data_IF_160252846262
#
_entry.id   IF_160252846262
#
_cell.length_a   1.000
_cell.length_b   1.000
_cell.length_c   1.000
_cell.angle_alpha   90.00
_cell.angle_beta   90.00
_cell.angle_gamma   90.00
#
_symmetry.space_group_name_H-M   'P 1'
#
loop_
_entity.id
_entity.type
_entity.pdbx_description
1 polymer ?
#
# COMPACT_ATOMS: atom_id res chain seq x y z
N UNK A 1 15.15 -8.97 -10.08
CA UNK A 1 14.15 -9.39 -10.93
C UNK A 1 12.71 -8.33 -10.23
N UNK A 2 12.19 -7.60 -11.23
CA UNK A 2 10.79 -6.65 -10.58
C UNK A 2 10.31 -7.46 -9.32
N UNK A 3 9.66 -6.67 -8.45
CA UNK A 3 9.08 -7.14 -6.97
C UNK A 3 7.97 -8.22 -7.28
N UNK A 4 7.24 -8.02 -8.41
CA UNK A 4 6.31 -8.71 -9.01
C UNK A 4 6.66 -9.96 -9.32
N UNK A 5 7.64 -10.18 -9.60
CA UNK A 5 8.54 -11.99 -10.49
C UNK A 5 8.77 -12.29 -9.19
N UNK A 6 9.76 -11.69 -8.41
CA UNK A 6 10.94 -12.31 -7.33
C UNK A 6 9.77 -11.34 -5.93
N UNK A 7 8.91 -11.71 -5.20
CA UNK A 7 8.86 -10.96 -4.31
C UNK A 7 9.87 -11.43 -2.72
N UNK A 8 9.94 -10.49 -2.26
CA UNK A 8 10.83 -11.05 -1.30
C UNK A 8 10.05 -11.46 0.08
N UNK A 9 11.13 -12.59 0.64
CA UNK A 9 10.62 -13.51 1.63
C UNK A 9 10.92 -12.44 3.03
N UNK A 10 9.86 -13.44 3.86
CA UNK A 10 9.92 -12.95 5.47
C UNK A 10 10.75 -12.29 5.36
N UNK A 11 11.01 -11.05 6.42
CA UNK A 11 11.92 -10.89 7.32
C UNK A 11 13.31 -9.78 6.38
N UNK A 12 13.05 -10.23 5.08
CA UNK A 12 13.76 -8.80 4.56
C UNK A 12 13.90 -7.58 4.19
N UNK A 13 14.94 -6.88 4.17
CA UNK A 13 15.03 -5.58 3.42
C UNK A 13 15.23 -5.45 2.02
N UNK A 14 14.37 -4.47 1.01
CA UNK A 14 14.31 -4.50 -0.04
C UNK A 14 14.16 -3.14 -0.69
N UNK A 15 15.32 -2.26 -1.52
CA UNK A 15 15.21 -0.41 -1.52
C UNK A 15 14.28 0.02 -0.21
N UNK A 16 15.23 -0.49 0.82
CA UNK A 16 14.09 0.69 1.61
C UNK A 16 13.01 0.77 2.24
N UNK A 17 12.31 -0.55 2.11
CA UNK A 17 10.85 -1.26 1.89
C UNK A 17 11.27 -2.41 2.87
N UNK A 18 10.46 -3.07 3.63
CA UNK A 18 10.03 -4.44 4.60
C UNK A 18 9.44 -5.22 4.08
N UNK A 19 9.47 -6.32 4.05
CA UNK A 19 8.62 -7.47 3.49
C UNK A 19 8.59 -8.81 4.53
N UNK A 20 7.26 -9.04 5.22
CA UNK A 20 6.64 -10.30 5.63
C UNK A 20 6.66 -11.89 4.85
N UNK A 21 7.16 -11.44 3.82
CA UNK A 21 6.99 -12.28 3.03
C UNK A 21 5.32 -12.63 2.27
N UNK A 22 4.55 -11.61 2.51
CA UNK A 22 2.80 -11.18 1.88
C UNK A 22 2.92 -9.97 1.50
N UNK A 23 3.11 -9.24 2.43
CA UNK A 23 3.24 -7.55 2.19
C UNK A 23 4.46 -7.24 1.82
N UNK A 24 4.80 -6.24 1.15
CA UNK A 24 6.22 -5.16 1.09
C UNK A 24 5.80 -3.84 0.82
N UNK A 25 5.86 -3.28 1.90
CA UNK A 25 5.53 -2.11 2.47
C UNK A 25 6.79 -1.15 2.75
N UNK A 26 6.94 0.20 2.05
CA UNK A 26 7.97 1.25 2.05
C UNK A 26 7.31 2.78 1.78
N UNK A 27 8.33 3.88 2.31
CA UNK A 27 7.63 5.18 2.57
C UNK A 27 8.38 5.64 1.58
N UNK A 28 7.64 6.59 0.46
CA UNK A 28 8.22 7.43 -0.20
C UNK A 28 7.89 8.93 0.71
N UNK A 29 8.73 10.18 0.79
CA UNK A 29 9.03 11.27 0.66
C UNK A 29 9.93 12.46 -0.01
N UNK A 30 9.28 13.19 -0.64
CA UNK A 30 10.32 14.53 -1.56
C UNK A 30 9.64 15.25 -0.70
N UNK A 31 9.92 16.56 -1.89
CA UNK A 31 9.76 18.44 -1.10
C UNK A 31 7.70 18.00 -1.13
N UNK A 32 7.57 17.80 -2.21
CA UNK A 32 5.74 17.87 -2.66
C UNK A 32 5.16 16.81 -2.68
N UNK A 33 3.93 16.30 -2.47
CA UNK A 33 3.42 15.55 -2.89
C UNK A 33 3.40 14.92 -4.40
N UNK A 34 3.69 15.47 -5.22
CA UNK A 34 3.41 15.46 -6.51
C UNK A 34 4.60 14.95 -6.76
N UNK A 35 6.10 15.30 -6.45
CA UNK A 35 7.67 14.63 -6.34
C UNK A 35 7.22 13.30 -5.69
N UNK A 36 6.32 13.42 -4.92
CA UNK A 36 6.31 12.15 -4.26
C UNK A 36 5.46 10.92 -4.96
N UNK A 37 4.54 11.53 -5.64
CA UNK A 37 3.53 10.51 -6.06
C UNK A 37 4.52 9.97 -7.41
N UNK A 38 5.05 11.16 -8.22
CA UNK A 38 5.94 10.71 -9.31
C UNK A 38 6.70 9.72 -8.95
N UNK A 39 7.50 9.35 -7.72
CA UNK A 39 8.57 8.72 -7.57
C UNK A 39 7.57 7.23 -7.09
N UNK A 40 6.29 6.83 -6.59
CA UNK A 40 5.70 5.88 -6.20
C UNK A 40 5.46 5.45 -7.87
N UNK A 41 5.17 6.46 -8.56
CA UNK A 41 3.98 5.68 -10.23
C UNK A 41 5.90 5.18 -10.82
N UNK A 42 7.00 6.09 -10.79
CA UNK A 42 8.15 5.76 -10.94
C UNK A 42 8.68 3.89 -10.85
N UNK A 43 8.66 3.69 -9.40
CA UNK A 43 8.82 2.41 -8.80
C UNK A 43 8.18 1.55 -8.90
N UNK A 44 6.52 1.59 -9.27
CA UNK A 44 5.50 1.01 -9.61
C UNK A 44 5.62 0.37 -11.06
N UNK A 45 6.25 1.17 -12.51
CA UNK A 45 6.88 0.54 -13.22
C UNK A 45 7.79 0.23 -13.42
N UNK A 46 8.88 0.60 -12.56
CA UNK A 46 10.25 -0.68 -13.21
C UNK A 46 9.80 -2.02 -12.41
N UNK A 47 9.17 -1.83 -10.63
CA UNK A 47 8.84 -3.12 -10.46
C UNK A 47 7.80 -3.98 -11.04
N UNK A 48 7.04 -4.12 -11.77
CA UNK A 48 6.40 -4.55 -13.00
C UNK A 48 4.78 -4.84 -12.90
N UNK A 49 4.79 -3.08 -12.43
CA UNK A 49 3.31 -3.18 -11.87
C UNK A 49 2.26 -1.46 -12.67
N UNK A 50 3.09 -1.63 -14.19
CA UNK A 50 2.92 -0.91 -15.25
C UNK A 50 1.57 -0.71 -15.80
N UNK A 51 0.71 -2.36 -15.91
CA UNK A 51 -0.65 -2.30 -16.28
C UNK A 51 -1.81 -2.15 -15.01
N UNK A 52 -1.40 -1.51 -14.13
CA UNK A 52 -2.19 -1.58 -12.86
C UNK A 52 -2.49 0.14 -12.90
N UNK A 53 -4.14 0.49 -12.85
CA UNK A 53 -5.05 1.55 -12.98
C UNK A 53 -3.95 2.46 -11.92
N UNK A 54 -3.80 3.45 -12.29
CA UNK A 54 -3.50 4.35 -10.86
C UNK A 54 -4.24 5.52 -11.20
N UNK A 55 -4.26 6.48 -10.30
CA UNK A 55 -4.65 7.91 -10.48
C UNK A 55 -4.25 8.92 -11.38
N UNK A 56 -4.63 9.41 -12.01
CA UNK A 56 -3.76 9.95 -13.04
C UNK A 56 -2.99 11.22 -12.51
N UNK A 57 -3.45 11.93 -11.17
CA UNK A 57 -2.89 13.11 -10.71
C UNK A 57 -2.52 12.65 -9.04
N UNK A 58 -2.19 13.96 -8.40
CA UNK A 58 -2.55 14.02 -7.03
C UNK A 58 -3.95 14.45 -6.54
N UNK A 59 -4.36 15.08 -7.55
CA UNK A 59 -5.37 15.85 -7.38
C UNK A 59 -7.02 14.67 -7.06
N UNK A 60 -6.44 13.77 -8.03
CA UNK A 60 -6.69 12.60 -8.11
C UNK A 60 -6.62 11.24 -6.97
N UNK A 61 -5.62 11.40 -6.46
CA UNK A 61 -5.36 10.43 -5.76
C UNK A 61 -5.89 11.04 -4.15
N UNK A 62 -5.87 12.11 -3.82
CA UNK A 62 -6.09 13.01 -2.69
C UNK A 62 -8.01 12.60 -2.54
N UNK A 63 -8.75 12.30 -3.65
CA UNK A 63 -10.32 12.19 -3.38
C UNK A 63 -10.08 10.83 -2.84
N UNK A 64 -9.40 9.68 -2.61
CA UNK A 64 -9.04 8.62 -1.95
C UNK A 64 -8.64 8.66 -0.34
N UNK A 65 -8.36 10.36 -0.07
CA UNK A 65 -8.63 10.45 1.60
C UNK A 65 -9.26 10.41 2.22
N UNK A 66 -9.68 9.71 3.05
CA UNK A 66 -10.50 9.96 4.15
C UNK A 66 -10.60 10.74 5.06
N UNK A 67 -11.72 12.04 5.04
CA UNK A 67 -11.91 13.20 5.20
C UNK A 67 -12.05 13.10 7.12
N UNK A 68 -11.96 11.93 7.45
CA UNK A 68 -11.92 11.88 9.31
C UNK A 68 -10.83 11.57 9.92
N UNK A 69 -10.28 11.77 11.05
CA UNK A 69 -9.48 12.10 12.00
C UNK A 69 -9.74 10.74 12.98
N UNK A 70 -11.22 10.28 13.05
CA UNK A 70 -11.40 9.26 13.66
C UNK A 70 -10.92 7.55 13.82
N UNK A 71 -9.91 7.25 14.70
CA UNK A 71 -9.05 6.37 14.37
C UNK A 71 -9.87 5.20 14.33
N UNK A 72 -10.93 5.40 15.01
CA UNK A 72 -12.20 3.72 15.16
C UNK A 72 -12.98 3.96 13.21
N UNK A 73 -12.23 4.73 12.81
CA UNK A 73 -12.73 4.31 10.83
C UNK A 73 -11.68 4.00 10.40
N UNK A 74 -10.30 4.73 10.73
CA UNK A 74 -9.24 4.31 10.69
C UNK A 74 -8.92 2.84 10.73
N UNK A 75 -9.39 2.05 11.43
CA UNK A 75 -8.88 1.16 11.98
C UNK A 75 -9.22 -0.50 10.70
N UNK A 76 -10.82 0.07 10.13
CA UNK A 76 -11.65 -0.61 9.15
C UNK A 76 -11.72 -0.10 7.77
N UNK A 77 -10.74 0.97 7.39
CA UNK A 77 -10.88 1.75 5.86
C UNK A 77 -9.57 1.54 5.80
N UNK A 78 -8.73 1.37 4.60
CA UNK A 78 -7.37 2.03 4.11
C UNK A 78 -7.71 3.49 3.67
N UNK A 79 -6.93 4.47 4.38
CA UNK A 79 -6.76 5.92 3.66
C UNK A 79 -5.97 6.20 2.60
N UNK A 80 -6.62 5.89 1.78
CA UNK A 80 -5.75 5.89 0.30
C UNK A 80 -5.88 5.26 -0.82
N UNK A 81 -5.47 5.27 -1.97
CA UNK A 81 -5.64 4.31 -3.08
C UNK A 81 -5.97 3.00 -3.11
N UNK A 82 -6.58 2.29 -3.50
CA UNK A 82 -6.54 0.61 -3.30
C UNK A 82 -6.88 -0.30 -4.71
N UNK A 83 -5.99 -0.70 -4.98
CA UNK A 83 -5.86 -1.37 -6.20
C UNK A 83 -5.67 -2.84 -6.02
N UNK A 84 -5.92 -4.07 -6.16
CA UNK A 84 -5.21 -5.09 -6.14
C UNK A 84 -4.10 -5.64 -7.18
N UNK A 85 -2.96 -5.61 -6.91
CA UNK A 85 -2.04 -5.42 -5.20
C UNK A 85 -1.64 -4.91 -4.87
N UNK A 86 -1.90 -3.57 -5.23
CA UNK A 86 -1.15 -1.93 -4.70
C UNK A 86 -2.18 -1.35 -3.82
N UNK A 87 -1.44 -0.86 -2.54
CA UNK A 87 -2.13 0.14 -1.76
C UNK A 87 -1.16 1.49 -2.11
N UNK A 88 -1.75 2.50 -1.81
CA UNK A 88 -0.70 3.84 -2.03
C UNK A 88 -1.80 4.53 -0.72
N UNK A 89 -1.10 4.55 0.24
CA UNK A 89 -1.72 4.91 1.38
C UNK A 89 -0.92 6.59 1.85
N UNK A 90 -1.88 7.04 2.65
CA UNK A 90 -1.46 8.47 3.45
C UNK A 90 -1.83 8.48 5.13
N UNK A 91 0.17 9.10 5.51
CA UNK A 91 0.22 9.10 6.97
C UNK A 91 -0.80 9.40 7.56
N UNK A 92 -1.39 8.55 9.09
CA UNK A 92 -2.03 9.25 9.52
C UNK A 92 -1.54 10.44 10.47
N UNK A 93 -0.09 10.90 10.38
CA UNK A 93 0.50 12.05 10.74
C UNK A 93 0.38 12.99 9.97
N UNK A 94 -0.63 14.40 10.06
CA UNK A 94 -0.78 15.45 9.55
C UNK A 94 1.00 16.30 9.02
N UNK A 95 1.70 15.66 9.97
CA UNK A 95 3.35 17.01 9.29
C UNK A 95 3.68 16.26 8.30
N UNK A 96 3.29 14.97 8.13
CA UNK A 96 3.88 14.20 6.80
C UNK A 96 3.15 14.32 5.62
N UNK A 97 2.70 15.66 5.33
CA UNK A 97 1.93 16.13 4.42
C UNK A 97 2.70 15.68 2.45
N UNK A 98 3.57 15.88 2.28
CA UNK A 98 4.26 15.39 0.92
C UNK A 98 4.62 13.58 1.46
N UNK A 99 4.37 12.74 2.41
CA UNK A 99 4.75 11.12 2.33
C UNK A 99 3.77 10.46 1.89
N UNK A 100 3.96 9.50 1.49
CA UNK A 100 3.11 8.14 1.20
C UNK A 100 3.87 7.05 1.27
N UNK A 101 2.79 5.81 1.88
CA UNK A 101 2.85 4.69 1.91
C UNK A 101 2.65 4.07 0.75
N UNK A 102 3.63 2.96 0.18
CA UNK A 102 3.73 1.97 -0.54
C UNK A 102 3.71 0.69 0.03
N UNK A 103 2.17 0.08 -0.23
CA UNK A 103 2.15 -1.71 0.02
C UNK A 103 1.88 -2.36 -1.38
N UNK A 104 2.59 -3.35 -1.14
CA UNK A 104 2.71 -4.35 -2.74
C UNK A 104 2.44 -5.35 -1.83
N UNK A 105 1.06 -6.85 -2.29
CA UNK A 105 0.96 -7.89 -2.22
C UNK A 105 1.71 -8.44 -3.16
N UNK A 106 1.80 -9.74 -2.38
CA UNK A 106 2.26 -11.18 -3.10
C UNK A 106 1.31 -11.64 -3.78
N UNK A 107 0.81 -11.40 -4.93
CA UNK A 107 0.04 -12.03 -6.13
C UNK A 107 -0.51 -13.74 -5.97
N UNK A 108 0.98 -14.31 -5.40
CA UNK A 108 1.45 -15.52 -5.56
C UNK A 108 0.76 -16.60 -4.66
N UNK A 109 0.96 -15.59 -3.44
CA UNK A 109 -0.09 -16.11 -2.13
C UNK A 109 -1.76 -16.48 -2.49
N UNK A 110 -1.97 -17.96 -2.42
CA UNK A 110 -3.36 -19.10 -2.37
C UNK A 110 -4.12 -18.36 -2.27
N UNK A 111 -4.35 -17.32 -1.02
CA UNK A 111 -5.83 -16.83 -0.76
C UNK A 111 -4.97 -15.33 -0.35
N UNK A 112 -4.65 -14.36 -1.27
CA UNK A 112 -3.91 -13.69 -1.77
C UNK A 112 -5.27 -12.50 -1.72
N UNK A 113 -6.28 -12.42 -2.43
CA UNK A 113 -7.52 -11.93 -2.51
C UNK A 113 -8.47 -11.77 -1.08
N UNK A 114 -8.30 -12.83 -0.52
CA UNK A 114 -9.21 -13.15 0.79
C UNK A 114 -8.08 -12.32 1.58
N UNK A 115 -6.84 -12.36 1.79
CA UNK A 115 -5.97 -11.49 2.19
C UNK A 115 -5.95 -10.18 2.44
N UNK A 116 -5.74 -9.47 1.21
CA UNK A 116 -5.83 -8.32 0.18
C UNK A 116 -6.98 -7.58 1.02
N UNK A 117 -8.10 -7.77 1.01
CA UNK A 117 -9.29 -7.47 1.08
C UNK A 117 -9.86 -8.17 2.73
N UNK A 118 -9.14 -8.38 3.72
CA UNK A 118 -9.24 -8.70 4.64
C UNK A 118 -10.34 -9.17 5.24
N UNK A 119 -10.58 -10.12 4.32
CA UNK A 119 -12.07 -11.38 4.53
C UNK A 119 -11.72 -12.37 5.41
N UNK A 120 -10.63 -12.95 5.65
CA UNK A 120 -10.27 -14.04 6.38
C UNK A 120 -9.86 -13.46 7.69
N UNK A 121 -9.39 -12.43 7.96
CA UNK A 121 -9.53 -11.78 9.58
C UNK A 121 -10.59 -11.42 10.19
N UNK A 122 -11.87 -11.24 8.84
CA UNK A 122 -13.50 -11.15 9.22
C UNK A 122 -13.92 -12.25 10.02
N UNK A 123 -13.14 -13.34 9.09
CA UNK A 123 -14.15 -14.32 9.19
C UNK A 123 -13.28 -15.30 10.59
N UNK A 124 -12.94 -14.68 11.07
CA UNK A 124 -11.88 -15.29 12.19
C UNK A 124 -12.50 -14.66 13.77
N UNK A 125 -13.79 -14.64 13.61
CA UNK A 125 -14.53 -14.37 15.21
C UNK A 125 -14.00 -15.61 15.96
N UNK A 126 -13.11 -15.39 17.00
CA UNK A 126 -13.20 -16.65 18.07
C UNK A 126 -11.64 -17.40 18.42
N UNK A 127 -10.57 -17.03 18.20
CA UNK A 127 -9.41 -17.10 19.18
C UNK A 127 -9.01 -16.31 20.30
N UNK A 128 -10.27 -15.87 21.68
CA UNK A 128 -9.66 -16.03 22.34
C UNK A 128 -9.94 -16.74 23.60
N UNK A 129 -8.71 -17.32 23.68
CA UNK A 129 -8.56 -18.19 25.06
C UNK A 129 -7.35 -17.81 25.90
#
# INVERSE_FOLDING_TARGET
>A
MPLREDFPPAGTAYLGGESDGYEYRTVFGGSRLEATFAMVRQFLAEEGYSDIPLPADVSELLLFRLPTRNKQILLFEDNGYVHNPVKILFPSDRRKRSTLILCLYNEADPQHLLKFHRVLERQLPGQQG
#
